data_IF_916762900560
#
_entry.id   IF_916762900560
#
_cell.length_a   1.000
_cell.length_b   1.000
_cell.length_c   1.000
_cell.angle_alpha   90.00
_cell.angle_beta   90.00
_cell.angle_gamma   90.00
#
_symmetry.space_group_name_H-M   'P 1'
#
loop_
_entity.id
_entity.type
_entity.pdbx_description
1 polymer ?
#
# COMPACT_ATOMS: atom_id res chain seq x y z
N UNK A 1 -33.37 1.92 55.77
CA UNK A 1 -32.33 2.30 54.83
C UNK A 1 -31.12 3.18 55.13
N UNK A 2 -29.78 2.59 55.42
CA UNK A 2 -28.78 3.07 56.01
C UNK A 2 -28.48 4.69 55.65
N UNK A 3 -28.73 5.21 56.37
CA UNK A 3 -28.35 7.06 56.03
C UNK A 3 -27.05 7.29 56.77
N UNK A 4 -26.35 5.92 57.07
CA UNK A 4 -24.89 6.28 57.26
C UNK A 4 -24.14 7.39 56.35
N UNK A 5 -23.82 8.28 56.84
CA UNK A 5 -22.39 9.27 56.01
C UNK A 5 -21.67 8.14 54.81
N UNK A 6 -21.25 7.01 55.51
CA UNK A 6 -20.07 6.26 55.02
C UNK A 6 -20.75 5.35 53.91
N UNK A 7 -22.49 5.06 54.27
CA UNK A 7 -23.60 4.41 53.05
C UNK A 7 -23.38 5.20 51.68
N UNK A 8 -23.66 7.10 51.87
CA UNK A 8 -23.44 8.06 51.26
C UNK A 8 -22.34 8.19 50.19
N UNK A 9 -21.31 8.12 51.19
CA UNK A 9 -19.82 8.28 50.51
C UNK A 9 -19.72 6.94 49.28
N UNK A 10 -19.99 5.56 49.76
CA UNK A 10 -19.67 4.69 48.57
C UNK A 10 -20.96 4.36 47.59
N UNK A 11 -22.37 5.04 47.93
CA UNK A 11 -23.23 5.09 46.93
C UNK A 11 -22.45 6.11 45.81
N UNK A 12 -22.24 7.14 46.43
CA UNK A 12 -21.51 7.82 45.58
C UNK A 12 -20.65 7.98 44.49
N UNK A 13 -19.71 7.39 45.71
CA UNK A 13 -18.48 6.22 45.02
C UNK A 13 -18.67 5.59 43.52
N UNK A 14 -19.77 4.55 43.83
CA UNK A 14 -19.99 4.05 43.14
C UNK A 14 -20.75 4.29 41.63
N UNK A 15 -21.85 5.36 42.08
CA UNK A 15 -22.58 6.08 41.16
C UNK A 15 -21.48 6.82 40.16
N UNK A 16 -20.23 7.72 40.65
CA UNK A 16 -19.29 8.18 39.67
C UNK A 16 -18.48 6.99 39.06
N UNK A 17 -17.69 5.90 39.50
CA UNK A 17 -17.38 4.79 39.17
C UNK A 17 -17.92 4.34 37.62
N UNK A 18 -19.28 4.39 38.02
CA UNK A 18 -20.39 4.00 36.99
C UNK A 18 -20.85 4.79 35.89
N UNK A 19 -20.52 5.88 36.20
CA UNK A 19 -20.63 7.05 35.08
C UNK A 19 -19.64 6.98 33.93
N UNK A 20 -18.40 6.98 34.94
CA UNK A 20 -16.90 7.21 34.43
C UNK A 20 -17.09 6.06 33.30
N UNK A 21 -17.47 4.54 33.74
CA UNK A 21 -16.97 3.51 32.58
C UNK A 21 -17.49 3.72 31.80
N UNK A 22 -19.10 4.00 31.70
CA UNK A 22 -20.15 4.47 30.62
C UNK A 22 -19.59 5.78 30.02
N UNK A 23 -18.86 6.73 30.15
CA UNK A 23 -17.95 7.95 29.78
C UNK A 23 -16.66 6.99 29.28
N UNK A 24 -15.81 6.31 29.47
CA UNK A 24 -14.87 5.91 28.95
C UNK A 24 -15.05 4.92 27.91
N UNK A 25 -15.97 4.08 27.77
CA UNK A 25 -16.66 3.58 26.86
C UNK A 25 -17.57 3.79 25.96
N UNK A 26 -17.82 5.15 25.56
CA UNK A 26 -18.25 6.08 24.97
C UNK A 26 -17.39 6.60 24.47
N UNK A 27 -16.61 7.00 24.74
CA UNK A 27 -15.32 7.68 24.22
C UNK A 27 -14.13 6.91 23.18
N UNK A 28 -13.88 5.70 23.94
CA UNK A 28 -13.01 5.28 23.26
C UNK A 28 -13.63 3.90 22.17
N UNK A 29 -14.74 2.96 22.82
CA UNK A 29 -15.00 1.52 22.09
C UNK A 29 -16.34 2.31 21.23
N UNK A 30 -17.24 2.94 21.58
CA UNK A 30 -18.42 3.34 21.05
C UNK A 30 -18.20 4.54 20.16
N UNK A 31 -17.09 5.31 20.51
CA UNK A 31 -16.35 6.45 19.01
C UNK A 31 -16.65 5.91 17.67
N UNK A 32 -16.23 6.86 16.65
CA UNK A 32 -16.34 6.55 15.73
C UNK A 32 -14.61 7.19 15.05
N UNK A 33 -13.55 6.38 14.33
CA UNK A 33 -12.47 6.40 13.96
C UNK A 33 -12.40 6.49 12.55
N UNK A 34 -12.43 7.39 11.79
CA UNK A 34 -12.75 7.92 10.60
C UNK A 34 -10.60 8.23 10.51
N UNK A 35 -10.67 6.83 8.68
CA UNK A 35 -8.69 7.42 8.43
C UNK A 35 -9.43 8.25 7.40
N UNK A 36 -8.68 8.96 7.24
CA UNK A 36 -8.74 9.93 6.20
C UNK A 36 -7.30 9.46 5.15
N UNK A 37 -6.29 9.35 5.68
CA UNK A 37 -4.75 8.90 5.07
C UNK A 37 -4.14 7.81 6.25
N UNK A 38 -3.68 7.00 5.68
CA UNK A 38 -2.59 6.13 6.07
C UNK A 38 -1.60 5.80 5.05
N UNK A 39 -0.66 6.37 5.67
CA UNK A 39 1.09 6.30 4.89
C UNK A 39 2.25 5.65 5.06
N UNK A 40 2.22 4.75 4.32
CA UNK A 40 3.67 4.12 4.46
C UNK A 40 4.64 4.72 3.90
N UNK A 41 5.83 4.83 4.27
CA UNK A 41 6.65 5.36 3.23
C UNK A 41 8.46 4.94 4.51
N UNK A 42 9.30 4.88 3.17
CA UNK A 42 10.74 5.01 3.42
C UNK A 42 11.03 3.44 4.26
N UNK A 43 10.28 2.25 3.29
CA UNK A 43 10.19 1.13 4.09
C UNK A 43 12.05 0.71 3.63
N UNK A 44 12.35 -0.09 5.14
CA UNK A 44 13.40 -0.64 4.97
C UNK A 44 13.26 -2.33 5.41
N UNK A 45 13.91 -2.82 5.41
CA UNK A 45 14.49 -4.17 5.78
C UNK A 45 13.53 -4.17 7.41
N UNK A 46 13.96 -3.43 8.42
CA UNK A 46 13.59 -3.62 9.38
C UNK A 46 12.01 -2.55 9.95
N UNK A 47 12.30 -1.55 9.56
CA UNK A 47 11.40 -0.69 9.39
C UNK A 47 10.91 0.38 8.40
N UNK A 48 9.90 0.93 8.72
CA UNK A 48 9.06 1.81 8.00
C UNK A 48 8.78 3.29 8.49
N UNK A 49 7.96 4.05 8.63
CA UNK A 49 7.76 5.47 8.42
C UNK A 49 6.28 5.20 8.48
N UNK A 50 5.52 5.85 9.43
CA UNK A 50 3.96 5.85 9.17
C UNK A 50 3.28 7.11 9.61
N UNK A 51 2.30 7.58 8.44
CA UNK A 51 1.55 8.59 8.89
C UNK A 51 0.18 8.35 8.78
N UNK A 52 -0.52 8.95 9.56
CA UNK A 52 -2.00 8.94 10.08
C UNK A 52 -2.57 9.89 9.70
N UNK A 53 -3.27 10.05 9.56
CA UNK A 53 -4.44 11.46 9.33
C UNK A 53 -5.78 10.48 9.77
N UNK A 54 -6.34 10.88 10.78
CA UNK A 54 -8.07 9.73 11.62
C UNK A 54 -8.56 11.40 12.02
N UNK A 55 -10.02 11.09 12.36
CA UNK A 55 -10.85 11.88 12.71
C UNK A 55 -11.58 11.27 13.61
N UNK A 56 -11.33 11.71 15.09
CA UNK A 56 -12.23 10.91 15.98
C UNK A 56 -13.85 11.66 16.36
N UNK A 57 -14.94 10.79 16.01
CA UNK A 57 -16.25 11.60 16.30
C UNK A 57 -16.97 10.62 16.99
N UNK A 58 -18.42 10.97 17.34
CA UNK A 58 -19.11 10.79 18.08
C UNK A 58 -18.64 10.39 19.66
N UNK A 59 -17.61 10.98 20.52
CA UNK A 59 -17.19 10.89 21.73
C UNK A 59 -18.14 10.87 22.38
N UNK A 60 -19.56 11.27 22.23
CA UNK A 60 -20.30 11.42 23.56
C UNK A 60 -20.57 13.15 23.54
N UNK A 61 -21.29 13.89 24.60
CA UNK A 61 -21.46 15.10 24.80
C UNK A 61 -20.52 16.09 25.40
N UNK A 62 -19.53 15.04 26.17
CA UNK A 62 -18.16 15.80 26.98
C UNK A 62 -16.73 15.40 25.95
N UNK A 63 -16.62 16.63 26.11
CA UNK A 63 -15.17 17.17 25.94
C UNK A 63 -13.99 15.76 27.46
N UNK A 64 -12.97 15.12 26.50
CA UNK A 64 -12.43 14.46 27.69
C UNK A 64 -11.12 14.56 26.73
N UNK A 65 -9.91 14.27 27.83
CA UNK A 65 -8.53 14.61 27.62
C UNK A 65 -8.46 13.29 27.66
N UNK A 66 -7.31 12.62 26.96
CA UNK A 66 -6.81 11.51 26.83
C UNK A 66 -5.24 11.62 26.76
N UNK A 67 -4.21 10.69 27.29
CA UNK A 67 -3.02 11.34 27.29
C UNK A 67 -2.12 10.65 25.92
N UNK A 68 -1.11 10.91 25.44
CA UNK A 68 -0.52 10.24 24.43
C UNK A 68 0.00 8.60 25.13
N UNK A 69 -0.31 7.64 23.71
CA UNK A 69 -0.07 6.52 23.84
C UNK A 69 0.82 5.79 23.21
N UNK A 70 1.15 4.70 23.15
CA UNK A 70 1.51 3.43 22.06
C UNK A 70 0.64 2.52 22.16
N UNK A 71 0.60 2.25 20.97
CA UNK A 71 -0.73 1.18 20.35
C UNK A 71 0.32 0.10 19.60
N UNK A 72 -0.57 -0.94 19.67
CA UNK A 72 -0.14 -2.35 18.84
C UNK A 72 -0.53 -1.87 17.43
N UNK A 73 -0.19 -1.93 16.46
CA UNK A 73 -0.79 -1.83 15.07
C UNK A 73 -0.77 -3.73 14.55
N UNK A 74 -2.20 -4.04 14.73
CA UNK A 74 -2.89 -5.22 14.06
C UNK A 74 -3.21 -5.73 13.11
N UNK A 75 -2.65 -6.08 12.16
CA UNK A 75 -3.60 -6.55 10.87
C UNK A 75 -4.55 -7.39 11.06
N UNK A 76 -4.72 -8.58 10.20
CA UNK A 76 -5.94 -9.54 10.02
C UNK A 76 -4.79 -10.94 10.73
N UNK A 77 -3.31 -10.69 10.03
CA UNK A 77 -2.56 -11.70 10.48
C UNK A 77 -2.01 -11.76 12.16
N UNK A 78 -2.05 -10.64 12.14
CA UNK A 78 -1.52 -10.57 14.00
C UNK A 78 -0.87 -8.76 14.32
N UNK A 79 -0.20 -8.75 15.13
CA UNK A 79 0.81 -7.15 15.48
C UNK A 79 1.95 -7.39 14.51
N UNK A 80 2.00 -6.14 13.83
CA UNK A 80 3.92 -5.92 12.69
C UNK A 80 4.15 -4.95 13.26
N UNK A 81 3.74 -3.96 14.00
CA UNK A 81 4.43 -2.61 14.56
C UNK A 81 3.66 -1.74 15.61
N UNK A 82 4.49 -1.14 16.09
CA UNK A 82 4.23 0.03 17.41
C UNK A 82 3.87 1.51 16.87
N UNK A 83 2.85 2.16 17.08
CA UNK A 83 2.70 2.93 16.95
C UNK A 83 2.13 4.28 17.94
N UNK A 84 2.75 5.68 18.68
CA UNK A 84 2.67 6.65 19.39
C UNK A 84 1.79 7.63 19.09
N UNK A 85 0.72 7.32 19.48
CA UNK A 85 -0.60 8.19 19.27
C UNK A 85 -0.45 9.82 20.52
N UNK A 86 -0.42 10.82 19.98
CA UNK A 86 -0.25 11.96 20.55
C UNK A 86 -1.37 12.17 21.62
N UNK A 87 -1.37 13.12 22.60
CA UNK A 87 -2.16 13.57 23.68
C UNK A 87 -3.52 13.62 23.01
N UNK A 88 -4.61 13.43 22.74
CA UNK A 88 -6.10 13.93 22.68
C UNK A 88 -6.97 14.90 23.47
N UNK A 89 -7.83 15.94 22.83
CA UNK A 89 -8.53 16.54 23.32
C UNK A 89 -10.12 16.14 22.64
N UNK A 90 -10.89 15.44 23.30
CA UNK A 90 -11.80 15.18 22.35
C UNK A 90 -13.19 16.34 22.46
N UNK A 91 -13.55 16.57 21.22
CA UNK A 91 -14.71 17.88 20.99
C UNK A 91 -15.89 17.17 20.45
N UNK A 92 -16.89 17.91 20.44
CA UNK A 92 -18.14 17.95 19.94
C UNK A 92 -18.31 17.44 18.79
N UNK A 93 -17.60 18.22 17.79
CA UNK A 93 -17.49 18.31 16.53
C UNK A 93 -16.13 17.46 16.01
N UNK A 94 -15.73 16.71 16.68
CA UNK A 94 -14.95 15.62 16.56
C UNK A 94 -13.57 16.08 16.97
N UNK A 95 -12.15 14.96 16.76
CA UNK A 95 -11.12 15.73 17.13
C UNK A 95 -9.96 15.04 15.95
N UNK A 96 -9.54 15.38 15.27
CA UNK A 96 -8.18 15.23 14.56
C UNK A 96 -7.04 14.53 15.54
N UNK A 97 -6.93 13.60 14.49
CA UNK A 97 -5.88 12.33 15.57
C UNK A 97 -4.60 12.52 13.97
N UNK A 98 -3.16 12.94 14.17
CA UNK A 98 -2.53 13.39 13.19
C UNK A 98 -0.69 12.99 13.98
N UNK A 99 -0.43 11.68 13.08
CA UNK A 99 1.08 11.26 13.65
C UNK A 99 1.70 11.52 11.83
N UNK A 100 2.70 11.89 12.23
CA UNK A 100 3.59 12.71 11.02
C UNK A 100 4.85 11.69 11.00
N UNK A 101 5.06 10.93 9.94
CA UNK A 101 6.73 10.25 9.86
C UNK A 101 7.45 10.01 10.83
N UNK A 102 6.12 9.21 11.68
CA UNK A 102 6.99 8.35 12.66
C UNK A 102 7.93 6.89 12.34
N UNK A 103 8.77 6.93 12.81
CA UNK A 103 9.45 5.65 12.54
C UNK A 103 8.76 4.69 13.33
N UNK A 104 8.68 3.18 12.72
CA UNK A 104 8.00 1.86 12.74
C UNK A 104 9.18 1.14 12.98
N UNK A 105 9.22 0.35 13.87
CA UNK A 105 9.94 -1.31 13.86
C UNK A 105 9.49 -1.68 13.38
N UNK A 106 9.71 -3.27 12.09
CA UNK A 106 9.13 -4.35 12.29
C UNK A 106 8.88 -5.33 13.06
N UNK A 107 7.73 -5.52 13.51
CA UNK A 107 7.83 -6.63 14.89
C UNK A 107 7.76 -8.04 13.52
N UNK A 108 7.18 -8.39 12.83
CA UNK A 108 6.21 -9.63 12.23
C UNK A 108 6.20 -8.78 10.74
N UNK A 109 7.28 -9.16 9.71
CA UNK A 109 6.91 -9.11 7.97
C UNK A 109 5.73 -10.05 7.93
N UNK A 110 5.46 -11.33 8.21
CA UNK A 110 4.67 -11.69 7.83
C UNK A 110 2.85 -11.25 8.09
N UNK A 111 2.93 -10.73 9.03
CA UNK A 111 1.74 -10.00 9.88
C UNK A 111 1.67 -8.56 8.76
N UNK A 112 2.60 -8.01 8.42
CA UNK A 112 2.97 -6.68 7.86
C UNK A 112 2.47 -7.00 6.42
N UNK A 113 3.05 -8.00 5.82
CA UNK A 113 2.50 -8.44 4.77
C UNK A 113 1.30 -8.59 4.61
N UNK A 114 0.88 -9.46 5.24
CA UNK A 114 -0.92 -10.30 4.88
C UNK A 114 -1.46 -8.53 5.15
N UNK A 115 -1.01 -8.01 6.20
CA UNK A 115 -1.88 -6.31 6.36
C UNK A 115 -2.13 -5.61 4.71
N UNK A 116 -0.90 -5.65 4.24
CA UNK A 116 -0.44 -4.80 2.95
C UNK A 116 -1.05 -5.37 1.40
N UNK A 117 -0.73 -6.64 2.07
CA UNK A 117 -1.81 -8.08 0.79
C UNK A 117 -3.07 -7.43 0.64
N UNK A 118 -3.85 -7.94 1.84
CA UNK A 118 -5.42 -7.59 2.05
C UNK A 118 -5.63 -6.03 1.62
N UNK A 119 -5.26 -5.34 2.22
CA UNK A 119 -5.75 -3.70 1.43
C UNK A 119 -6.18 -3.71 0.00
N UNK A 120 -4.29 -3.89 -1.11
CA UNK A 120 -4.39 -4.25 -2.16
C UNK A 120 -5.49 -4.95 -2.42
N UNK A 121 -5.95 -6.33 -2.31
CA UNK A 121 -7.23 -7.17 -2.69
C UNK A 121 -8.37 -6.30 -2.13
N UNK A 122 -8.94 -6.65 -1.13
CA UNK A 122 -10.75 -6.34 -0.70
C UNK A 122 -10.61 -5.46 0.36
N UNK A 123 -9.78 -5.02 0.99
CA UNK A 123 -9.62 -4.38 2.20
C UNK A 123 -8.90 -5.38 3.87
N UNK A 124 -8.73 -3.98 4.98
CA UNK A 124 -7.97 -4.88 6.15
C UNK A 124 -8.78 -4.38 7.26
N UNK A 125 -9.04 -5.20 8.25
CA UNK A 125 -9.49 -4.75 9.15
C UNK A 125 -8.05 -4.21 10.03
N UNK A 126 -7.46 -3.12 10.20
CA UNK A 126 -6.69 -2.59 11.50
C UNK A 126 -7.30 -2.50 12.66
N UNK A 127 -6.77 -3.27 13.40
CA UNK A 127 -6.91 -2.75 15.09
C UNK A 127 -5.71 -2.53 15.73
N UNK A 128 -5.88 -1.19 16.67
CA UNK A 128 -5.23 -0.43 17.20
C UNK A 128 -5.23 -1.03 18.44
N UNK A 129 -4.39 -1.79 19.13
CA UNK A 129 -4.79 -2.63 20.85
C UNK A 129 -3.60 -2.55 21.82
N UNK A 130 -4.05 -2.70 22.92
CA UNK A 130 -3.10 -2.51 23.82
C UNK A 130 -2.69 -1.30 23.90
N UNK A 131 -3.27 0.37 23.74
CA UNK A 131 -2.95 1.61 24.16
C UNK A 131 -3.15 1.96 25.74
N UNK A 132 -1.99 1.44 26.60
CA UNK A 132 -2.41 2.20 28.30
C UNK A 132 -2.29 3.69 27.81
N UNK A 133 -3.44 4.26 28.60
CA UNK A 133 -3.85 5.39 28.38
C UNK A 133 -4.67 5.76 30.07
N UNK A 134 -4.16 7.07 30.18
CA UNK A 134 -5.51 7.90 30.87
C UNK A 134 -6.50 9.40 30.44
N UNK A 135 -7.41 8.89 30.62
CA UNK A 135 -8.69 9.68 30.36
C UNK A 135 -8.90 10.56 31.58
N UNK A 136 -9.22 11.82 31.30
CA UNK A 136 -9.48 12.77 32.68
C UNK A 136 -10.97 13.75 31.63
N UNK A 137 -12.22 13.33 32.31
CA UNK A 137 -13.48 14.33 31.61
C UNK A 137 -14.33 14.81 32.78
N UNK A 138 -15.12 16.03 32.77
CA UNK A 138 -16.20 16.95 33.68
C UNK A 138 -15.22 16.45 35.13
N UNK A 139 -14.03 16.52 35.22
CA UNK A 139 -13.25 17.13 36.41
C UNK A 139 -12.88 15.71 37.01
N UNK A 140 -13.45 14.45 36.63
CA UNK A 140 -13.11 12.95 36.82
C UNK A 140 -12.00 12.46 36.11
N UNK A 141 -11.16 12.21 36.89
CA UNK A 141 -9.96 11.87 36.69
C UNK A 141 -8.59 12.18 36.98
N UNK A 142 -7.26 11.79 36.22
CA UNK A 142 -7.18 10.76 35.20
C UNK A 142 -7.40 9.44 35.83
N UNK A 143 -7.77 8.54 35.13
CA UNK A 143 -7.73 7.38 34.71
C UNK A 143 -7.60 6.47 34.15
N UNK A 144 -6.57 5.05 34.16
CA UNK A 144 -6.01 4.22 33.96
C UNK A 144 -6.99 3.16 32.80
N UNK A 145 -6.83 3.31 31.68
CA UNK A 145 -7.50 2.57 30.34
C UNK A 145 -6.52 2.07 29.77
N UNK A 146 -7.28 1.12 28.99
CA UNK A 146 -6.79 -0.04 27.68
C UNK A 146 -7.36 0.92 26.41
N UNK A 147 -6.71 1.36 25.43
CA UNK A 147 -7.80 1.86 24.39
C UNK A 147 -7.04 0.55 23.24
N UNK A 148 -8.35 0.51 22.66
CA UNK A 148 -8.29 -0.68 21.63
C UNK A 148 -9.79 0.26 20.78
N UNK A 149 -9.27 -0.04 19.35
CA UNK A 149 -9.77 0.51 18.75
C UNK A 149 -9.68 -0.45 17.00
N UNK A 150 -11.42 -0.80 16.54
CA UNK A 150 -11.04 -1.81 15.15
C UNK A 150 -11.85 -1.11 14.12
N UNK A 151 -10.47 -0.60 12.87
CA UNK A 151 -11.00 0.22 11.94
C UNK A 151 -10.70 -0.53 10.48
N UNK A 152 -11.68 -0.57 10.01
CA UNK A 152 -12.05 -1.17 8.71
C UNK A 152 -11.60 -0.06 7.67
N UNK A 153 -10.48 -0.44 6.76
CA UNK A 153 -9.67 0.36 6.03
C UNK A 153 -10.22 -0.61 4.85
N UNK A 154 -10.93 0.63 3.59
CA UNK A 154 -11.42 -0.24 2.14
C UNK A 154 -10.14 -0.32 1.39
N UNK A 155 -10.18 -1.54 0.96
CA UNK A 155 -8.93 -1.84 -0.22
C UNK A 155 -9.37 -1.50 -1.56
N UNK A 156 -8.38 -1.40 -2.36
CA UNK A 156 -8.29 -1.09 -3.49
C UNK A 156 -9.34 -1.58 -4.91
N UNK A 157 -9.45 -3.03 -4.32
CA UNK A 157 -10.14 -4.09 -5.19
C UNK A 157 -9.48 -4.52 -6.66
N UNK A 158 -7.88 -4.23 -6.03
CA UNK A 158 -7.02 -4.15 -7.26
C UNK A 158 -6.70 -2.75 -7.56
N UNK A 159 -5.42 -2.61 -8.20
CA UNK A 159 -5.29 -1.17 -8.56
C UNK A 159 -5.73 -1.10 -10.10
N UNK A 160 -7.02 -0.20 -10.72
CA UNK A 160 -6.78 0.07 -11.71
C UNK A 160 -6.24 0.77 -12.40
N UNK A 161 -5.62 -0.34 -13.40
CA UNK A 161 -4.67 0.56 -14.30
C UNK A 161 -4.72 0.73 -15.41
N UNK A 162 -4.72 1.98 -15.85
CA UNK A 162 -5.11 2.15 -17.15
C UNK A 162 -3.65 2.37 -17.80
N UNK A 163 -3.75 1.92 -19.53
CA UNK A 163 -2.07 2.54 -19.76
C UNK A 163 -2.38 3.73 -20.61
N UNK A 164 -2.10 5.11 -20.06
CA UNK A 164 -2.24 6.51 -20.76
C UNK A 164 -1.78 6.77 -22.17
N UNK A 165 -0.10 6.66 -22.14
CA UNK A 165 0.70 6.95 -22.89
C UNK A 165 1.74 5.69 -23.47
N UNK A 166 2.48 4.98 -24.37
CA UNK A 166 3.50 4.76 -24.77
C UNK A 166 4.61 5.64 -25.65
N UNK A 167 5.82 5.32 -25.55
CA UNK A 167 6.90 6.21 -26.36
C UNK A 167 8.19 5.49 -26.16
N UNK A 168 8.71 5.55 -27.47
CA UNK A 168 9.69 5.26 -27.43
C UNK A 168 11.17 6.28 -26.84
N UNK A 169 12.02 5.58 -26.09
CA UNK A 169 12.90 6.18 -25.99
C UNK A 169 14.20 6.25 -26.75
N UNK A 170 14.93 7.46 -27.37
CA UNK A 170 15.93 7.22 -28.17
C UNK A 170 17.26 7.16 -27.77
N UNK A 171 17.73 5.97 -28.61
CA UNK A 171 19.26 5.78 -27.98
C UNK A 171 20.15 7.09 -28.24
N UNK A 172 20.57 7.50 -27.45
CA UNK A 172 21.32 8.54 -27.28
C UNK A 172 22.88 8.16 -27.75
N UNK A 173 23.47 8.92 -28.91
CA UNK A 173 24.57 8.38 -29.22
C UNK A 173 26.17 8.87 -28.51
N UNK A 174 27.31 8.15 -28.71
CA UNK A 174 27.95 7.35 -28.29
C UNK A 174 28.81 8.44 -27.12
N UNK A 175 29.49 8.21 -26.04
CA UNK A 175 30.88 8.85 -25.15
C UNK A 175 31.81 9.04 -26.07
N UNK A 176 31.82 10.80 -26.22
CA UNK A 176 32.83 10.96 -26.88
C UNK A 176 34.37 10.68 -25.88
N UNK A 177 35.43 10.15 -26.28
CA UNK A 177 36.33 9.53 -25.47
C UNK A 177 37.39 10.82 -24.97
N UNK A 178 37.70 10.55 -23.49
CA UNK A 178 38.98 11.05 -22.87
C UNK A 178 39.52 10.33 -21.82
N UNK A 179 40.59 9.63 -22.56
CA UNK A 179 41.91 9.59 -21.67
C UNK A 179 41.33 8.31 -20.57
N UNK A 180 42.84 7.53 -20.48
CA UNK A 180 43.18 6.11 -19.62
C UNK A 180 43.99 7.44 -18.45
N UNK A 181 44.28 6.57 -17.49
CA UNK A 181 45.10 5.58 -16.63
C UNK A 181 45.14 4.78 -15.03
N UNK A 182 45.60 4.20 -13.98
CA UNK A 182 45.40 2.89 -13.80
C UNK A 182 45.50 2.98 -12.75
N UNK A 183 45.22 1.93 -11.81
CA UNK A 183 45.73 0.82 -11.05
C UNK A 183 44.85 -0.13 -10.47
N UNK A 184 45.32 -1.70 -10.89
CA UNK A 184 45.42 -3.01 -9.99
C UNK A 184 45.08 -3.47 -8.67
N UNK A 185 44.05 -4.15 -9.02
CA UNK A 185 44.18 -5.74 -8.62
C UNK A 185 44.23 -6.54 -7.11
N UNK A 186 42.68 -7.12 -6.79
CA UNK A 186 42.93 -8.55 -6.42
C UNK A 186 41.24 -8.67 -6.17
N UNK A 187 40.65 -10.35 -6.60
CA UNK A 187 41.12 -11.12 -6.27
C UNK A 187 40.18 -12.01 -5.18
N UNK A 188 39.48 -12.95 -5.62
CA UNK A 188 38.83 -14.02 -5.19
C UNK A 188 37.43 -14.30 -4.48
N UNK A 189 36.27 -14.79 -4.42
CA UNK A 189 36.13 -16.08 -5.05
C UNK A 189 34.75 -16.62 -4.88
N UNK A 190 33.88 -17.22 -5.87
CA UNK A 190 33.01 -18.19 -6.47
C UNK A 190 31.89 -18.83 -4.94
N UNK A 191 30.93 -18.44 -4.77
CA UNK A 191 30.11 -19.69 -5.08
C UNK A 191 28.75 -19.32 -5.99
N UNK A 192 28.16 -20.27 -6.48
CA UNK A 192 27.09 -20.48 -7.57
C UNK A 192 25.88 -21.01 -7.38
N UNK A 193 24.55 -20.57 -7.82
CA UNK A 193 23.51 -20.78 -8.02
C UNK A 193 22.53 -21.11 -7.30
N UNK A 194 20.84 -20.88 -7.54
CA UNK A 194 20.60 -21.24 -9.03
C UNK A 194 19.85 -20.24 -9.81
N UNK A 195 19.98 -20.14 -10.76
CA UNK A 195 18.62 -19.70 -12.00
C UNK A 195 17.63 -18.79 -11.62
N UNK A 196 18.03 -17.42 -12.24
CA UNK A 196 17.06 -16.66 -12.62
C UNK A 196 17.26 -16.17 -13.51
N UNK A 197 16.40 -16.41 -15.22
CA UNK A 197 16.59 -15.75 -16.27
C UNK A 197 16.29 -14.50 -16.34
N UNK A 198 16.82 -13.47 -15.86
CA UNK A 198 17.42 -12.08 -16.32
C UNK A 198 17.21 -12.03 -17.86
N UNK A 199 16.41 -11.37 -18.46
CA UNK A 199 17.01 -10.99 -19.74
C UNK A 199 18.40 -10.47 -19.65
N UNK A 200 19.61 -10.73 -19.87
CA UNK A 200 20.85 -10.47 -19.88
C UNK A 200 20.59 -10.65 -21.68
N UNK A 201 20.61 -9.20 -22.07
CA UNK A 201 21.08 -8.62 -23.11
C UNK A 201 21.19 -9.17 -24.25
N UNK A 202 20.18 -10.40 -25.40
CA UNK A 202 20.35 -9.88 -26.59
C UNK A 202 20.29 -8.18 -26.93
N UNK A 203 20.81 -7.91 -27.52
CA UNK A 203 21.16 -6.98 -28.58
C UNK A 203 19.71 -6.69 -29.11
N UNK A 204 18.73 -6.28 -29.49
CA UNK A 204 17.59 -5.73 -30.16
C UNK A 204 16.19 -4.88 -29.26
N UNK A 205 16.22 -4.58 -28.23
CA UNK A 205 15.19 -4.31 -26.83
C UNK A 205 15.08 -2.78 -27.08
N UNK A 206 13.89 -2.50 -27.90
CA UNK A 206 13.47 -1.37 -27.78
C UNK A 206 13.22 -0.17 -26.29
N UNK A 207 14.02 0.70 -26.42
CA UNK A 207 13.80 1.05 -24.74
C UNK A 207 12.38 1.49 -25.04
N UNK A 208 11.67 1.58 -24.30
CA UNK A 208 9.88 1.96 -24.04
C UNK A 208 9.91 3.10 -22.73
N UNK A 209 8.75 4.42 -22.70
CA UNK A 209 8.63 4.68 -21.60
C UNK A 209 7.42 4.51 -21.58
N UNK A 210 6.78 3.84 -20.79
CA UNK A 210 5.12 3.44 -20.41
C UNK A 210 4.45 4.39 -19.22
N UNK A 211 3.22 5.07 -19.68
CA UNK A 211 2.49 6.00 -18.36
C UNK A 211 1.64 5.35 -18.08
N UNK A 212 1.00 4.70 -17.00
CA UNK A 212 -0.01 4.52 -16.52
C UNK A 212 -0.81 5.35 -15.53
N UNK A 213 -2.23 5.26 -15.62
CA UNK A 213 -2.95 5.61 -14.89
C UNK A 213 -3.68 4.99 -14.00
N UNK A 214 -3.49 5.24 -12.34
CA UNK A 214 -3.60 4.11 -11.27
C UNK A 214 -4.75 5.32 -10.75
N UNK A 215 -5.53 4.47 -10.16
CA UNK A 215 -7.09 5.14 -9.56
C UNK A 215 -6.83 4.07 -8.08
N UNK A 216 -6.58 4.92 -6.86
CA UNK A 216 -6.56 4.10 -5.57
C UNK A 216 -7.80 4.89 -5.05
N UNK A 217 -8.98 4.10 -4.48
CA UNK A 217 -10.04 4.68 -3.92
C UNK A 217 -9.84 4.39 -2.39
N UNK A 218 -9.13 3.52 -1.66
CA UNK A 218 -8.42 3.53 -0.47
C UNK A 218 -7.75 4.88 0.23
N UNK A 219 -7.81 5.11 1.48
CA UNK A 219 -7.08 5.86 2.01
C UNK A 219 -5.67 5.66 2.36
N UNK A 220 -5.34 4.61 1.89
CA UNK A 220 -3.67 3.90 1.96
C UNK A 220 -3.21 4.63 0.95
N UNK A 221 -1.55 5.04 1.52
CA UNK A 221 -0.67 5.48 0.50
C UNK A 221 0.61 4.75 0.91
N UNK A 222 1.18 3.86 -0.25
CA UNK A 222 2.34 3.37 0.43
C UNK A 222 3.55 3.00 -1.24
N UNK A 223 4.77 3.47 -0.56
CA UNK A 223 6.04 4.00 -1.19
C UNK A 223 6.23 2.71 -1.33
N UNK A 224 6.71 2.30 -2.05
CA UNK A 224 7.00 0.66 -2.60
C UNK A 224 9.45 1.53 -3.06
N UNK A 225 9.12 2.47 -3.47
CA UNK A 225 10.43 3.01 -4.40
C UNK A 225 10.44 2.34 -5.11
N UNK A 226 12.06 2.33 -6.12
CA UNK A 226 12.10 1.20 -7.44
C UNK A 226 11.75 0.10 -7.33
N UNK A 227 10.58 -0.28 -8.16
CA UNK A 227 10.09 -1.58 -8.52
C UNK A 227 10.32 -2.30 -9.81
N UNK A 228 10.65 -3.43 -9.99
CA UNK A 228 10.40 -4.02 -11.60
C UNK A 228 8.76 -4.74 -11.99
N UNK A 229 8.87 -4.68 -13.03
CA UNK A 229 7.59 -5.33 -13.62
C UNK A 229 7.73 -5.74 -14.75
N UNK A 230 7.22 -6.61 -14.90
CA UNK A 230 6.94 -7.67 -16.38
C UNK A 230 5.77 -7.35 -16.98
N UNK A 231 5.62 -7.37 -17.79
CA UNK A 231 4.22 -7.27 -18.98
C UNK A 231 4.06 -8.92 -19.42
N UNK A 232 3.30 -9.87 -18.68
CA UNK A 232 3.32 -11.17 -19.45
C UNK A 232 2.04 -10.79 -19.99
N UNK A 233 1.65 -12.15 -21.67
CA UNK A 233 0.61 -12.24 -22.53
C UNK A 233 -0.13 -13.64 -21.48
N UNK A 234 -1.79 -14.35 -21.73
CA UNK A 234 -2.17 -14.94 -21.49
C UNK A 234 -1.53 -16.16 -21.03
N UNK A 235 -0.45 -16.31 -21.66
CA UNK A 235 0.30 -17.68 -22.16
C UNK A 235 1.12 -17.49 -20.79
N UNK A 236 1.60 -16.25 -20.00
CA UNK A 236 3.04 -15.74 -19.14
C UNK A 236 4.16 -15.93 -20.06
N UNK A 237 3.99 -15.03 -21.31
CA UNK A 237 5.14 -14.80 -21.92
C UNK A 237 5.64 -13.84 -21.83
N UNK A 238 6.97 -13.23 -21.36
CA UNK A 238 6.92 -12.34 -21.18
C UNK A 238 6.87 -10.74 -22.34
N UNK A 239 6.49 -10.20 -22.55
CA UNK A 239 6.42 -9.12 -23.57
C UNK A 239 7.37 -7.62 -23.34
N UNK A 240 7.39 -7.66 -21.87
CA UNK A 240 8.23 -6.20 -21.65
C UNK A 240 8.40 -6.94 -20.28
N UNK A 241 10.11 -6.37 -20.06
CA UNK A 241 10.13 -5.97 -18.52
C UNK A 241 10.58 -4.32 -18.15
N UNK A 242 10.06 -4.10 -17.19
CA UNK A 242 10.09 -2.21 -17.12
C UNK A 242 10.31 -2.14 -15.54
N UNK A 243 10.86 -1.03 -15.29
CA UNK A 243 11.54 -0.50 -13.91
C UNK A 243 11.24 0.97 -13.49
N UNK A 244 10.59 1.20 -12.69
CA UNK A 244 10.28 2.67 -12.37
C UNK A 244 9.88 2.81 -10.67
N UNK A 245 9.45 3.56 -10.07
CA UNK A 245 9.22 3.60 -8.79
C UNK A 245 7.40 3.80 -8.90
N UNK A 246 7.59 2.92 -7.68
CA UNK A 246 5.87 2.71 -7.34
C UNK A 246 5.61 3.44 -6.18
N UNK A 247 4.66 4.63 -6.37
CA UNK A 247 4.23 5.26 -5.10
C UNK A 247 3.13 5.21 -5.12
N UNK A 248 2.15 4.08 -4.48
CA UNK A 248 0.94 4.10 -4.43
C UNK A 248 0.44 5.03 -3.63
N UNK A 249 -0.60 6.53 -4.36
CA UNK A 249 -0.94 7.53 -3.85
C UNK A 249 -2.81 6.98 -3.82
N UNK A 250 -3.47 8.33 -3.11
CA UNK A 250 -4.32 8.34 -3.18
C UNK A 250 -5.29 8.69 -4.22
N UNK A 251 -6.61 8.32 -4.58
CA UNK A 251 -6.75 8.94 -5.68
C UNK A 251 -6.76 8.42 -7.12
N UNK A 252 -6.80 9.50 -7.81
CA UNK A 252 -5.80 8.86 -9.49
C UNK A 252 -4.61 10.31 -9.64
N UNK A 253 -3.66 9.11 -9.96
CA UNK A 253 -2.05 9.53 -10.13
C UNK A 253 -1.82 8.81 -10.92
N UNK A 254 -0.39 9.06 -12.13
CA UNK A 254 -0.18 8.59 -12.59
C UNK A 254 1.50 8.26 -12.49
N UNK A 255 1.64 6.69 -13.13
CA UNK A 255 3.11 6.31 -12.87
C UNK A 255 3.82 5.88 -14.03
N UNK A 256 5.24 6.57 -14.34
CA UNK A 256 5.89 5.91 -15.59
C UNK A 256 6.99 5.08 -15.15
N UNK A 257 6.79 3.81 -15.84
CA UNK A 257 7.89 3.25 -16.01
C UNK A 257 8.42 2.91 -17.29
N UNK A 258 9.72 2.77 -17.39
CA UNK A 258 10.74 2.64 -18.12
C UNK A 258 11.26 1.06 -18.29
N UNK A 259 11.14 0.66 -19.78
CA UNK A 259 11.67 -0.83 -19.65
C UNK A 259 12.27 -0.90 -21.37
N UNK A 260 12.65 -2.31 -21.59
CA UNK A 260 12.88 -3.10 -23.11
C UNK A 260 11.72 -3.61 -23.08
N UNK A 261 11.02 -3.38 -24.71
CA UNK A 261 10.17 -4.79 -24.93
C UNK A 261 10.83 -5.81 -25.96
N UNK A 262 10.23 -7.16 -25.70
CA UNK A 262 10.57 -8.00 -26.82
C UNK A 262 9.67 -7.50 -28.18
N UNK A 263 10.41 -7.19 -29.31
CA UNK A 263 9.21 -7.19 -30.41
C UNK A 263 8.77 -8.16 -31.32
N UNK A 264 9.38 -9.28 -30.91
CA UNK A 264 8.56 -10.62 -31.40
C UNK A 264 8.12 -11.04 -30.81
N UNK A 265 7.49 -11.24 -29.27
CA UNK A 265 6.30 -11.73 -28.71
C UNK A 265 5.49 -10.70 -28.85
N UNK A 266 5.76 -9.37 -28.85
CA UNK A 266 4.94 -8.24 -29.13
C UNK A 266 4.04 -8.29 -31.00
N UNK A 267 4.54 -8.79 -31.67
CA UNK A 267 4.00 -8.67 -32.72
C UNK A 267 3.51 -10.18 -33.00
N UNK A 268 3.86 -11.23 -32.32
CA UNK A 268 2.81 -12.59 -32.46
C UNK A 268 2.08 -11.97 -31.82
N UNK A 269 1.68 -11.38 -30.41
CA UNK A 269 0.27 -11.19 -29.96
C UNK A 269 -0.65 -10.11 -30.48
N UNK A 270 0.03 -9.39 -31.69
CA UNK A 270 -0.66 -8.51 -32.22
C UNK A 270 -1.15 -9.03 -33.56
N UNK A 271 -0.85 -10.26 -34.24
CA UNK A 271 -1.59 -10.92 -34.62
C UNK A 271 -2.66 -11.73 -34.66
N UNK A 272 -2.36 -12.60 -33.48
CA UNK A 272 -3.46 -13.08 -32.68
C UNK A 272 -4.78 -12.20 -32.44
N UNK A 273 -4.50 -11.05 -31.96
CA UNK A 273 -5.64 -9.72 -32.05
C UNK A 273 -5.95 -9.60 -32.69
N UNK A 274 -5.41 -9.29 -34.00
CA UNK A 274 -5.70 -9.07 -35.22
C UNK A 274 -6.71 -10.07 -36.11
N UNK A 275 -6.62 -11.38 -35.36
CA UNK A 275 -7.16 -12.43 -35.96
C UNK A 275 -8.54 -12.57 -35.53
N UNK A 276 -8.79 -12.07 -34.06
CA UNK A 276 -9.44 -12.41 -33.30
C UNK A 276 -10.65 -11.21 -33.62
N UNK A 277 -10.35 -9.96 -34.13
CA UNK A 277 -11.13 -8.85 -34.50
C UNK A 277 -11.95 -9.49 -35.67
N UNK A 278 -11.09 -9.88 -36.71
CA UNK A 278 -11.61 -10.87 -38.27
C UNK A 278 -12.65 -11.51 -38.06
N UNK A 279 -12.55 -12.37 -36.97
CA UNK A 279 -13.99 -13.03 -36.45
C UNK A 279 -15.19 -12.38 -35.74
N UNK A 280 -15.13 -11.49 -35.48
CA UNK A 280 -16.26 -10.98 -34.80
C UNK A 280 -16.97 -10.15 -35.57
N UNK A 281 -16.47 -10.02 -36.89
CA UNK A 281 -17.16 -8.68 -37.67
C UNK A 281 -18.54 -9.40 -37.82
N UNK A 282 -19.01 -10.94 -37.79
CA UNK A 282 -19.90 -11.66 -38.33
C UNK A 282 -20.80 -12.37 -37.71
N UNK A 283 -20.32 -11.90 -36.21
CA UNK A 283 -21.61 -12.74 -34.85
C UNK A 283 -21.61 -11.81 -34.01
N UNK A 284 -23.32 -11.36 -34.07
CA UNK A 284 -23.65 -10.55 -33.06
C UNK A 284 -23.48 -11.15 -31.83
N UNK A 285 -23.27 -9.66 -30.55
CA UNK A 285 -23.41 -9.88 -29.28
C UNK A 285 -24.00 -11.12 -28.58
N UNK A 286 -22.49 -11.89 -28.41
CA UNK A 286 -22.81 -12.26 -26.61
C UNK A 286 -21.22 -11.72 -26.20
N UNK A 287 -21.79 -11.10 -25.05
CA UNK A 287 -20.55 -11.02 -23.78
C UNK A 287 -20.76 -11.94 -22.74
N UNK A 288 -19.26 -11.91 -22.59
CA UNK A 288 -18.52 -12.93 -21.65
C UNK A 288 -17.21 -13.40 -22.21
N UNK A 289 -15.77 -13.19 -22.60
CA UNK A 289 -15.03 -13.77 -22.06
C UNK A 289 -13.82 -13.10 -22.80
N UNK A 290 -13.69 -11.57 -22.55
CA UNK A 290 -12.25 -10.58 -22.49
C UNK A 290 -11.41 -11.40 -21.60
N UNK A 291 -10.75 -12.32 -21.20
CA UNK A 291 -9.70 -12.36 -20.76
C UNK A 291 -8.30 -11.65 -21.03
N UNK A 292 -7.98 -10.70 -20.27
CA UNK A 292 -7.29 -9.47 -20.45
C UNK A 292 -6.04 -10.16 -21.52
N UNK A 293 -5.38 -9.28 -22.14
CA UNK A 293 -4.71 -10.23 -23.55
C UNK A 293 -3.27 -10.00 -22.58
N UNK A 294 -2.98 -9.10 -21.91
CA UNK A 294 -1.74 -8.90 -21.21
C UNK A 294 -2.20 -8.49 -19.60
N UNK A 295 -1.21 -8.90 -18.70
CA UNK A 295 -0.90 -8.47 -17.55
C UNK A 295 0.21 -7.86 -17.01
N UNK A 296 0.04 -6.92 -16.18
CA UNK A 296 1.06 -6.23 -15.55
C UNK A 296 1.69 -7.01 -14.25
N UNK A 297 2.52 -7.79 -14.66
CA UNK A 297 3.30 -8.65 -12.70
C UNK A 297 4.15 -8.10 -12.29
N UNK A 298 4.06 -7.80 -11.01
CA UNK A 298 5.28 -7.39 -10.31
C UNK A 298 6.23 -8.37 -10.06
N UNK A 299 7.80 -8.14 -10.09
CA UNK A 299 8.93 -9.03 -9.68
C UNK A 299 9.54 -9.17 -8.59
N UNK A 300 9.85 -7.83 -8.64
CA UNK A 300 11.12 -7.45 -7.45
C UNK A 300 10.77 -5.99 -6.75
N UNK A 301 11.11 -5.77 -5.73
CA UNK A 301 11.47 -4.57 -5.41
C UNK A 301 13.01 -4.23 -5.02
N UNK A 302 13.56 -3.10 -5.35
CA UNK A 302 14.88 -3.07 -4.87
C UNK A 302 15.38 -2.47 -3.23
N UNK A 303 14.41 -2.08 -2.73
CA UNK A 303 14.40 -2.12 -1.20
C UNK A 303 14.11 -3.39 -0.72
N UNK A 304 13.62 -3.77 0.52
CA UNK A 304 13.31 -3.97 1.59
C UNK A 304 12.69 -5.62 0.89
N UNK A 305 13.62 -7.37 1.10
CA UNK A 305 13.38 -8.08 0.80
C UNK A 305 11.54 -8.99 0.68
N UNK A 306 11.08 -8.51 1.34
CA UNK A 306 9.71 -8.97 2.04
C UNK A 306 8.75 -8.34 1.21
N UNK A 307 9.26 -6.79 1.02
CA UNK A 307 8.34 -6.14 -0.03
C UNK A 307 8.03 -6.82 -1.64
N UNK A 308 8.93 -8.06 -1.93
CA UNK A 308 9.35 -8.69 -3.59
C UNK A 308 7.98 -9.08 -3.45
N UNK A 309 7.45 -10.24 -2.26
CA UNK A 309 6.29 -11.12 -2.32
C UNK A 309 5.05 -9.87 -2.55
N UNK A 310 4.76 -8.95 -1.93
CA UNK A 310 3.73 -7.89 -2.08
C UNK A 310 3.74 -7.22 -3.42
N UNK A 311 4.67 -6.88 -4.39
CA UNK A 311 5.10 -6.38 -5.25
C UNK A 311 4.44 -7.91 -6.65
N UNK A 312 4.53 -8.88 -5.91
CA UNK A 312 4.49 -10.23 -6.64
C UNK A 312 2.75 -10.33 -6.99
N UNK A 313 1.91 -10.03 -5.58
CA UNK A 313 0.72 -9.80 -5.66
C UNK A 313 0.17 -9.28 -6.49
N UNK A 314 0.73 -7.92 -7.48
CA UNK A 314 0.38 -6.80 -8.12
C UNK A 314 0.30 -7.60 -9.19
N UNK A 315 -0.56 -7.85 -10.12
CA UNK A 315 -1.31 -8.82 -10.96
C UNK A 315 -2.30 -8.02 -11.76
N UNK A 316 -1.89 -6.56 -12.63
CA UNK A 316 -3.34 -6.29 -13.23
C UNK A 316 -3.61 -6.43 -14.60
N UNK A 317 -4.82 -6.54 -14.89
CA UNK A 317 -5.26 -6.98 -16.30
C UNK A 317 -4.53 -5.34 -17.08
N UNK A 318 -4.39 -5.77 -18.27
CA UNK A 318 -3.92 -4.33 -19.04
C UNK A 318 -4.83 -4.52 -20.36
N UNK A 319 -5.65 -3.44 -20.19
CA UNK A 319 -7.07 -3.55 -21.32
C UNK A 319 -6.57 -2.96 -22.41
N UNK A 320 -5.87 -1.89 -22.38
CA UNK A 320 -5.14 -1.01 -23.34
C UNK A 320 -4.23 -0.84 -24.66
N UNK A 321 -3.48 -2.42 -24.34
CA UNK A 321 -2.25 -2.83 -24.96
C UNK A 321 -1.97 -2.18 -26.03
N UNK A 322 -3.06 -2.06 -26.90
CA UNK A 322 -3.23 -1.42 -28.40
C UNK A 322 -2.12 0.28 -28.61
N UNK A 323 -1.74 0.71 -27.46
CA UNK A 323 -1.09 2.01 -27.52
C UNK A 323 0.60 1.65 -27.05
N UNK A 324 0.51 0.42 -26.85
CA UNK A 324 2.24 -0.20 -26.40
C UNK A 324 2.43 -0.70 -27.92
N UNK A 325 1.21 -1.03 -28.97
CA UNK A 325 1.78 -1.68 -30.13
C UNK A 325 1.97 -0.32 -31.72
N UNK A 326 1.10 0.50 -31.02
CA UNK A 326 1.19 2.00 -31.93
C UNK A 326 2.81 2.45 -31.16
N UNK A 327 2.83 2.72 -29.96
CA UNK A 327 4.47 3.31 -29.78
C UNK A 327 5.21 2.85 -30.19
N UNK A 328 5.35 1.16 -31.28
CA UNK A 328 6.28 0.24 -31.33
C UNK A 328 6.33 0.24 -33.06
N UNK A 329 5.00 1.02 -34.23
CA UNK A 329 5.38 0.50 -35.20
C UNK A 329 4.72 -0.38 -35.36
N UNK A 330 4.17 -1.20 -34.87
CA UNK A 330 2.96 -2.77 -35.20
C UNK A 330 1.94 -2.75 -35.43
N UNK A 331 1.19 -2.28 -36.51
CA UNK A 331 0.00 -2.35 -36.88
C UNK A 331 -0.54 -4.25 -37.17
#
# INVERSE_FOLDING_TARGET
MDFSFLGLVTSHAFEMDFAFRSLADTIVRNSQLSISLLRISNVTEDSFHVSLEALISRTGPASASITAMTVDLCGPSGHFGNVTLPALTTQRNGTEVVVTNQLVDIIDHGALKAFIQALIHDGALLSLRNGKTSIAAFGIGPRHIVYEKEILLPGMKGPAVDMRAASLIPSALPPSAVAESPSTASLGGVMRSPTTTSILSTSGGNAVSIVFQVTNPSPLEISFGTCSFDILDYQDRPLAELKGRLDIRRGQFEITFRGTVNKSAMMSLAREFNLDKSHRGRAAKSISSQLPQARLVGKRCAGAGWCDETIKSLDMPLWNIEKLFHALDID
#
